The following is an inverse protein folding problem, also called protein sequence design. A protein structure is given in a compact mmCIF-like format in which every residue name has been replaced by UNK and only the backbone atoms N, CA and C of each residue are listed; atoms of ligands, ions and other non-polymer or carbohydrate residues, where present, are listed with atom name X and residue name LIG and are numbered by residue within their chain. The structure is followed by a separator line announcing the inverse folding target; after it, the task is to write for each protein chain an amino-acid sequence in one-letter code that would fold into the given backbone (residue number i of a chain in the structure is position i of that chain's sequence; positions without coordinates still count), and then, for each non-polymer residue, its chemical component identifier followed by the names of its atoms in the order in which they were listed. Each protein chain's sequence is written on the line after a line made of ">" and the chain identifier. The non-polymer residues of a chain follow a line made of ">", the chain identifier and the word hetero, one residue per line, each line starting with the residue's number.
data_IF_936932151448
#
_entry.id   IF_936932151448
#
_cell.length_a   1.000
_cell.length_b   1.000
_cell.length_c   1.000
_cell.angle_alpha   90.00
_cell.angle_beta   90.00
_cell.angle_gamma   90.00
#
_symmetry.space_group_name_H-M   'P 1'
#
loop_
_entity.id
_entity.type
_entity.pdbx_description
1 polymer ?
#
# COMPACT_ATOMS: atom_id res chain seq x y z
N UNK A 1 -32.46 -14.58 7.59
CA UNK A 1 -33.30 -13.24 7.42
C UNK A 1 -32.68 -12.63 6.14
N UNK A 2 -33.34 -11.32 6.07
CA UNK A 2 -33.08 -10.25 5.55
C UNK A 2 -31.77 -9.51 5.78
N UNK A 3 -30.64 -9.12 5.25
CA UNK A 3 -29.65 -8.30 5.43
C UNK A 3 -28.86 -7.00 4.33
N UNK A 4 -29.41 -6.31 4.96
CA UNK A 4 -28.87 -4.98 4.17
C UNK A 4 -27.29 -4.73 4.12
N UNK A 5 -26.61 -4.39 3.36
CA UNK A 5 -24.95 -4.00 3.26
C UNK A 5 -24.76 -2.70 2.62
N UNK A 6 -24.25 -1.63 3.23
CA UNK A 6 -24.25 -0.40 2.68
C UNK A 6 -22.71 -0.62 2.18
N UNK A 7 -22.53 -0.40 0.88
CA UNK A 7 -21.33 -0.32 0.12
C UNK A 7 -20.81 -1.65 -0.31
N UNK A 8 -20.04 -1.54 -1.32
CA UNK A 8 -19.40 -2.67 -2.65
C UNK A 8 -18.01 -2.38 -2.25
N UNK A 9 -16.86 -1.95 -1.39
CA UNK A 9 -15.60 -1.77 -0.80
C UNK A 9 -15.55 -3.16 -0.61
N UNK A 10 -14.11 -4.06 -0.21
CA UNK A 10 -13.82 -5.06 0.16
C UNK A 10 -14.35 -5.53 1.29
N UNK A 11 -14.74 -4.70 2.55
CA UNK A 11 -15.18 -5.31 3.47
C UNK A 11 -17.15 -5.75 2.82
N UNK A 12 -18.13 -4.69 2.68
CA UNK A 12 -18.85 -4.93 2.33
C UNK A 12 -19.47 -6.28 1.51
N UNK A 13 -18.57 -6.22 0.28
CA UNK A 13 -17.99 -7.61 -0.20
C UNK A 13 -17.66 -8.90 0.43
N UNK A 14 -16.86 -8.89 1.02
CA UNK A 14 -16.88 -9.79 1.81
C UNK A 14 -17.73 -10.54 2.80
N UNK A 15 -18.25 -9.53 3.51
CA UNK A 15 -19.18 -9.44 4.34
C UNK A 15 -20.25 -10.27 3.81
N UNK A 16 -21.17 -9.94 2.62
CA UNK A 16 -22.16 -10.74 1.24
C UNK A 16 -21.50 -11.95 1.10
N UNK A 17 -20.25 -12.35 0.79
CA UNK A 17 -19.04 -13.67 0.19
C UNK A 17 -19.82 -14.65 1.58
N UNK A 18 -19.76 -14.14 2.80
CA UNK A 18 -19.33 -15.08 3.54
C UNK A 18 -20.79 -15.41 4.22
N UNK A 19 -22.32 -14.13 4.77
CA UNK A 19 -23.25 -14.45 4.76
C UNK A 19 -24.33 -14.79 3.60
N UNK A 20 -23.69 -14.91 2.46
CA UNK A 20 -24.86 -15.12 1.67
C UNK A 20 -25.27 -16.66 1.18
N UNK A 21 -24.77 -17.38 2.25
CA UNK A 21 -25.46 -18.87 1.80
C UNK A 21 -26.24 -19.05 3.46
N UNK A 22 -26.52 -18.50 4.50
CA UNK A 22 -27.65 -18.54 4.96
C UNK A 22 -28.34 -17.30 5.19
N UNK A 23 -28.46 -16.13 4.99
CA UNK A 23 -29.17 -15.27 4.48
C UNK A 23 -29.24 -14.16 3.12
N UNK A 24 -30.76 -13.81 2.81
CA UNK A 24 -31.00 -13.41 1.97
C UNK A 24 -30.13 -11.45 2.10
N UNK A 25 -28.54 -11.20 0.73
CA UNK A 25 -28.26 -10.60 1.57
C UNK A 25 -28.71 -9.41 -0.01
N UNK A 26 -28.95 -7.75 -0.03
CA UNK A 26 -28.97 -7.16 -0.66
C UNK A 26 -27.92 -6.14 -0.33
N UNK A 27 -26.95 -5.61 -1.70
CA UNK A 27 -25.80 -4.91 -1.28
C UNK A 27 -26.21 -3.36 -2.07
N UNK A 28 -26.40 -2.61 -1.27
CA UNK A 28 -26.53 -1.09 -1.59
C UNK A 28 -25.09 -0.52 -1.80
N UNK A 29 -24.95 0.20 -2.84
CA UNK A 29 -23.48 1.22 -3.27
C UNK A 29 -24.17 2.20 -3.75
N UNK A 30 -23.24 3.11 -3.58
CA UNK A 30 -23.88 5.21 -4.07
C UNK A 30 -22.89 4.78 -5.58
N UNK A 31 -22.34 4.38 -5.69
CA UNK A 31 -21.35 4.44 -7.14
C UNK A 31 -21.67 4.08 -7.79
N UNK A 32 -21.36 4.19 -9.29
CA UNK A 32 -21.70 3.72 -10.45
C UNK A 32 -20.60 2.39 -10.66
N UNK A 33 -20.18 2.00 -9.92
CA UNK A 33 -18.92 0.76 -9.91
C UNK A 33 -18.31 -0.12 -8.91
N UNK A 34 -18.51 -1.28 -8.89
CA UNK A 34 -18.41 -1.90 -7.47
C UNK A 34 -17.03 -1.98 -7.20
N UNK A 35 -16.46 -2.31 -5.98
CA UNK A 35 -14.84 -2.18 -5.13
C UNK A 35 -14.74 -1.49 -4.87
N UNK A 36 -15.66 -0.31 -4.59
CA UNK A 36 -15.02 1.20 -3.75
C UNK A 36 -13.27 1.28 -4.26
N UNK A 37 -12.54 1.03 -3.26
CA UNK A 37 -11.24 1.73 -2.98
C UNK A 37 -10.33 0.88 -4.07
N UNK A 38 -10.88 -0.40 -4.15
CA UNK A 38 -10.27 -0.95 -5.56
C UNK A 38 -11.15 -0.62 -6.84
N UNK A 39 -9.60 -0.06 -7.65
CA UNK A 39 -11.01 -0.05 -9.19
C UNK A 39 -9.47 -0.27 -9.93
N UNK A 40 -10.19 -0.95 -10.95
CA UNK A 40 -9.59 -1.12 -12.08
C UNK A 40 -10.07 -0.85 -13.72
N UNK A 41 -9.43 0.27 -14.30
CA UNK A 41 -9.85 0.67 -15.94
C UNK A 41 -9.78 -0.08 -16.42
N UNK A 42 -10.67 -0.65 -17.63
CA UNK A 42 -10.46 -1.16 -19.13
C UNK A 42 -9.96 0.34 -19.85
N UNK A 43 -8.94 0.47 -20.67
CA UNK A 43 -7.96 1.10 -21.52
C UNK A 43 -8.18 0.36 -22.88
N UNK A 44 -9.01 0.92 -23.82
CA UNK A 44 -8.78 0.48 -25.22
C UNK A 44 -7.61 1.31 -25.84
N UNK A 45 -6.62 1.00 -26.28
CA UNK A 45 -5.83 1.95 -27.49
C UNK A 45 -5.06 0.73 -28.13
N UNK A 46 -5.16 1.43 -29.46
CA UNK A 46 -4.50 0.04 -30.94
C UNK A 46 -4.99 -1.15 -31.16
N UNK A 47 -5.96 -1.12 -30.63
CA UNK A 47 -7.45 -2.72 -30.69
C UNK A 47 -6.94 -3.47 -29.98
N UNK A 48 -6.41 -3.00 -28.59
CA UNK A 48 -5.91 -4.05 -27.32
C UNK A 48 -6.43 -3.13 -26.20
N UNK A 49 -7.26 -4.17 -25.39
CA UNK A 49 -7.54 -3.70 -23.86
C UNK A 49 -6.89 -3.61 -22.49
N UNK A 50 -6.60 -2.90 -21.82
CA UNK A 50 -5.71 -3.20 -20.93
C UNK A 50 -6.46 -2.58 -19.51
N UNK A 51 -6.49 -3.69 -18.67
CA UNK A 51 -6.66 -3.48 -17.65
C UNK A 51 -5.64 -2.77 -16.25
N UNK A 52 -6.06 -1.61 -16.24
CA UNK A 52 -5.32 -1.09 -15.31
C UNK A 52 -5.61 -1.00 -13.72
N UNK A 53 -5.43 -0.99 -12.85
CA UNK A 53 -5.75 -1.01 -11.40
C UNK A 53 -5.03 0.71 -11.05
N UNK A 54 -6.06 1.41 -10.38
CA UNK A 54 -5.67 2.58 -10.05
C UNK A 54 -5.64 2.17 -8.76
N UNK A 55 -6.37 1.67 -7.67
CA UNK A 55 -6.21 1.19 -6.25
C UNK A 55 -5.99 -0.13 -5.71
N UNK A 56 -5.59 0.44 -4.36
CA UNK A 56 -4.87 -1.12 -3.78
C UNK A 56 -4.31 -2.12 -4.98
N UNK A 57 -2.95 -1.36 -5.52
CA UNK A 57 -2.52 -2.66 -6.64
C UNK A 57 -1.70 -3.25 -6.21
N UNK A 58 -0.96 -3.23 -4.43
CA UNK A 58 -0.10 -4.32 -4.31
C UNK A 58 -0.37 -4.48 -2.90
N UNK A 59 0.04 -5.82 -2.91
CA UNK A 59 -0.07 -6.03 -0.71
C UNK A 59 1.11 -7.15 -0.41
N UNK A 60 1.39 -7.06 0.43
CA UNK A 60 2.73 -7.87 1.18
C UNK A 60 2.40 -9.75 1.95
N UNK A 61 2.29 -10.52 2.06
CA UNK A 61 1.74 -11.90 2.24
C UNK A 61 1.86 -11.56 4.20
N UNK A 62 2.91 -10.38 4.39
CA UNK A 62 3.15 -10.42 6.04
C UNK A 62 1.86 -9.61 6.97
N UNK A 63 1.30 -9.08 6.30
CA UNK A 63 0.35 -8.04 6.99
C UNK A 63 -1.37 -8.02 6.24
N UNK A 64 -1.55 -8.94 5.49
CA UNK A 64 -2.47 -9.38 4.22
C UNK A 64 -3.01 -11.15 4.75
N UNK A 65 -2.87 -11.64 5.51
CA UNK A 65 -2.94 -13.08 5.90
C UNK A 65 -4.86 -13.44 5.54
N UNK A 66 -5.73 -12.50 5.77
CA UNK A 66 -6.83 -12.60 5.89
C UNK A 66 -6.94 -12.65 3.88
N UNK A 67 -6.52 -11.13 3.54
CA UNK A 67 -7.08 -11.26 2.12
C UNK A 67 -6.32 -12.26 1.52
N UNK A 68 -4.72 -12.98 1.94
CA UNK A 68 -4.91 -14.04 0.60
C UNK A 68 -5.34 -15.17 0.83
N UNK A 69 -6.01 -15.57 1.82
CA UNK A 69 -7.15 -16.58 2.44
C UNK A 69 -8.31 -16.50 1.60
N UNK A 70 -8.44 -15.03 1.28
CA UNK A 70 -9.86 -14.81 0.60
C UNK A 70 -9.38 -14.74 -0.81
N UNK A 71 -8.12 -14.49 -1.44
CA UNK A 71 -8.01 -14.29 -2.39
C UNK A 71 -8.04 -16.35 -2.70
N UNK A 72 -7.05 -17.02 -2.36
CA UNK A 72 -7.16 -18.28 -2.46
C UNK A 72 -8.44 -19.19 -2.95
N UNK A 73 -9.25 -18.44 -1.62
CA UNK A 73 -10.77 -19.40 -1.64
C UNK A 73 -11.59 -19.21 -2.99
N UNK A 74 -11.34 -17.92 -3.61
CA UNK A 74 -12.12 -16.96 -4.48
C UNK A 74 -11.29 -17.78 -5.95
N UNK A 75 -9.91 -18.38 -5.69
CA UNK A 75 -9.28 -18.66 -6.73
C UNK A 75 -8.68 -17.47 -7.44
N UNK A 76 -8.81 -16.73 -7.52
CA UNK A 76 -8.05 -15.53 -8.03
C UNK A 76 -6.19 -15.28 -8.14
N UNK A 77 -6.26 -15.48 -9.34
CA UNK A 77 -4.59 -15.37 -9.80
C UNK A 77 -3.85 -14.21 -9.31
N UNK A 78 -2.61 -14.61 -8.72
CA UNK A 78 -1.54 -13.09 -8.32
C UNK A 78 -0.58 -13.46 -8.72
N UNK A 79 0.48 -12.35 -8.92
CA UNK A 79 1.78 -12.10 -9.87
C UNK A 79 2.44 -11.58 -8.63
N UNK A 80 3.88 -12.08 -8.43
CA UNK A 80 4.96 -10.97 -7.51
C UNK A 80 5.18 -9.86 -7.79
N UNK A 81 5.50 -8.86 -7.31
CA UNK A 81 5.80 -7.44 -8.16
C UNK A 81 7.12 -6.95 -7.05
N UNK A 82 7.73 -6.06 -7.78
CA UNK A 82 8.73 -5.11 -6.71
C UNK A 82 8.06 -4.32 -6.28
N UNK A 83 7.63 -3.94 -4.51
CA UNK A 83 7.42 -2.78 -4.31
C UNK A 83 8.92 -1.81 -3.71
N UNK A 84 9.05 -0.45 -4.20
CA UNK A 84 9.79 0.07 -3.92
C UNK A 84 9.47 1.84 -3.88
N UNK A 85 10.01 2.24 -3.61
CA UNK A 85 9.99 3.62 -3.38
C UNK A 85 11.19 4.74 -3.91
N UNK A 86 10.97 5.98 -4.41
CA UNK A 86 11.98 6.59 -4.82
C UNK A 86 11.53 8.20 -4.91
N UNK A 87 12.77 9.20 -4.52
CA UNK A 87 12.26 10.09 -4.20
C UNK A 87 13.11 11.59 -5.14
N UNK A 88 12.56 12.38 -5.46
CA UNK A 88 12.88 13.14 -5.98
C UNK A 88 12.34 15.04 -5.73
N UNK A 89 13.59 15.24 -4.85
CA UNK A 89 13.20 17.03 -4.17
C UNK A 89 13.97 17.81 -5.66
N UNK A 90 13.70 18.60 -6.48
CA UNK A 90 14.32 19.23 -7.18
C UNK A 90 14.72 20.77 -7.05
N UNK A 91 14.34 21.15 -5.82
CA UNK A 91 15.03 22.15 -5.01
C UNK A 91 16.26 21.81 -4.27
N UNK A 92 16.06 20.53 -4.02
CA UNK A 92 17.76 20.09 -3.27
C UNK A 92 18.73 19.38 -4.02
N UNK A 93 17.99 19.37 -5.30
CA UNK A 93 19.07 18.24 -6.72
C UNK A 93 19.24 16.88 -6.04
N UNK A 94 18.54 16.39 -5.10
CA UNK A 94 18.46 15.39 -4.69
C UNK A 94 17.08 14.71 -5.38
N UNK A 95 17.76 12.99 -6.11
CA UNK A 95 17.15 11.87 -6.74
C UNK A 95 17.66 10.77 -5.84
N UNK A 96 17.10 9.58 -5.57
CA UNK A 96 17.33 8.55 -5.10
C UNK A 96 16.66 7.63 -5.00
N UNK A 97 16.66 5.81 -4.57
CA UNK A 97 15.46 5.39 -4.69
C UNK A 97 16.31 4.39 -3.81
N UNK A 98 15.08 3.65 -3.28
CA UNK A 98 15.52 2.45 -1.92
C UNK A 98 15.72 0.86 -2.30
N UNK A 99 15.65 0.81 -3.24
CA UNK A 99 15.76 -0.21 -3.92
C UNK A 99 17.06 -1.70 -3.86
N UNK A 100 17.90 -0.60 -4.07
CA UNK A 100 19.43 -1.05 -3.84
C UNK A 100 20.69 0.02 -3.85
N UNK A 101 21.87 -0.92 -3.40
CA UNK A 101 22.98 0.62 -2.97
C UNK A 101 23.10 1.43 -4.39
N UNK A 102 23.23 0.44 -5.53
CA UNK A 102 23.40 1.43 -6.91
C UNK A 102 22.03 2.27 -7.31
N UNK A 103 20.77 1.89 -7.10
CA UNK A 103 19.49 3.07 -7.02
C UNK A 103 19.76 4.35 -5.93
N UNK A 104 20.53 4.24 -4.58
CA UNK A 104 20.63 5.15 -3.37
C UNK A 104 21.83 5.98 -4.19
N UNK A 105 22.51 5.58 -4.43
CA UNK A 105 23.68 6.34 -5.47
C UNK A 105 23.22 6.48 -6.45
N UNK A 106 22.07 6.44 -6.75
CA UNK A 106 21.64 7.24 -8.48
C UNK A 106 22.85 8.45 -8.86
N UNK A 107 22.62 9.49 -8.35
CA UNK A 107 23.13 10.50 -8.03
C UNK A 107 25.09 10.15 -7.94
N UNK A 108 26.13 9.69 -8.42
CA UNK A 108 27.16 9.07 -7.80
C UNK A 108 28.25 10.33 -6.83
N UNK A 109 27.96 11.47 -7.18
CA UNK A 109 28.06 12.72 -5.97
C UNK A 109 27.59 12.65 -4.55
N UNK A 110 26.50 11.86 -4.70
CA UNK A 110 26.05 11.79 -3.26
C UNK A 110 26.77 11.23 -2.12
N UNK A 111 27.92 9.88 -3.29
CA UNK A 111 28.96 9.34 -1.93
C UNK A 111 29.84 9.76 -1.22
N UNK A 112 30.27 11.09 -1.49
CA UNK A 112 30.55 12.11 -0.96
C UNK A 112 29.92 13.42 -0.55
N UNK A 113 29.14 13.72 -0.24
CA UNK A 113 28.14 14.34 0.18
C UNK A 113 27.56 14.08 1.40
N UNK A 114 28.14 14.76 3.22
CA UNK A 114 28.37 14.58 4.56
C UNK A 114 26.53 14.73 4.76
N UNK A 115 25.96 15.57 4.29
CA UNK A 115 24.40 15.44 4.71
C UNK A 115 23.98 14.51 4.08
N UNK A 116 24.20 13.82 2.57
CA UNK A 116 23.20 12.57 2.16
C UNK A 116 24.09 11.43 2.99
N UNK A 117 24.75 11.38 3.60
CA UNK A 117 25.49 10.08 4.58
C UNK A 117 24.54 10.30 5.37
N UNK A 118 24.63 11.32 6.47
CA UNK A 118 23.91 11.36 7.62
C UNK A 118 22.16 11.21 7.21
N UNK A 119 21.80 11.69 6.43
CA UNK A 119 20.10 11.70 6.18
C UNK A 119 20.01 9.97 6.16
N UNK A 120 21.15 8.82 5.44
CA UNK A 120 20.95 7.86 5.53
C UNK A 120 20.96 6.87 6.68
N UNK A 121 21.59 7.18 7.51
CA UNK A 121 22.37 7.22 8.87
C UNK A 121 20.82 6.80 10.02
N UNK A 122 20.55 8.22 9.15
CA UNK A 122 19.20 8.74 10.08
C UNK A 122 18.11 7.58 9.81
N UNK A 123 18.06 7.90 8.53
CA UNK A 123 17.00 6.39 8.07
C UNK A 123 16.91 5.32 8.87
N UNK A 124 18.35 4.82 9.05
CA UNK A 124 18.76 3.37 9.13
C UNK A 124 18.84 3.61 11.00
N UNK A 125 18.69 4.94 11.69
CA UNK A 125 17.97 4.81 12.70
C UNK A 125 16.53 5.02 13.21
N UNK A 126 16.33 6.09 12.69
CA UNK A 126 14.66 6.21 12.87
C UNK A 126 13.83 4.57 12.51
N UNK A 127 14.34 3.79 11.82
CA UNK A 127 14.12 2.78 10.93
C UNK A 127 14.35 1.32 12.56
N UNK A 128 15.34 1.75 13.27
CA UNK A 128 15.47 0.23 13.97
C UNK A 128 14.73 1.32 15.64
N UNK A 129 14.80 2.27 15.40
CA UNK A 129 14.31 3.04 17.15
C UNK A 129 13.03 3.12 16.88
N UNK A 130 12.24 3.12 15.42
CA UNK A 130 10.45 3.04 15.58
C UNK A 130 9.72 2.18 16.11
N UNK A 131 10.51 0.83 15.65
CA UNK A 131 10.17 -0.60 16.17
C UNK A 131 9.82 -1.07 17.81
N UNK A 132 11.47 -0.14 18.52
CA UNK A 132 11.30 -0.59 19.97
C UNK A 132 10.29 0.58 20.15
N UNK A 133 9.89 1.88 20.41
CA UNK A 133 9.44 2.93 20.84
C UNK A 133 7.83 2.74 20.43
N UNK A 134 7.76 1.87 19.26
CA UNK A 134 6.28 1.55 18.91
C UNK A 134 5.04 0.87 20.08
N UNK A 135 6.10 0.44 20.92
CA UNK A 135 5.52 -0.24 22.25
C UNK A 135 5.36 0.27 23.27
N UNK A 136 6.20 1.64 23.43
CA UNK A 136 6.20 2.18 24.18
C UNK A 136 5.48 3.80 24.24
N UNK A 137 5.34 4.54 23.09
CA UNK A 137 4.73 5.89 22.49
C UNK A 137 3.32 6.05 23.32
N UNK A 138 2.41 6.67 23.67
CA UNK A 138 1.07 7.11 23.78
C UNK A 138 0.65 7.05 22.59
N UNK A 139 -0.87 7.32 22.55
CA UNK A 139 -1.41 7.72 21.27
C UNK A 139 -1.68 9.33 21.03
N UNK A 140 -0.97 10.40 21.89
CA UNK A 140 -0.71 11.33 21.85
C UNK A 140 0.89 11.70 21.14
N UNK A 141 1.79 10.21 20.86
CA UNK A 141 2.86 10.86 20.11
C UNK A 141 2.89 10.98 18.99
N UNK A 142 3.78 12.33 18.34
CA UNK A 142 3.56 12.72 17.17
C UNK A 142 4.67 12.24 16.38
N UNK A 143 4.51 12.09 15.05
CA UNK A 143 5.95 11.60 14.37
C UNK A 143 7.22 12.99 14.38
N UNK A 144 6.54 14.03 14.50
CA UNK A 144 7.27 14.92 14.54
C UNK A 144 8.05 14.92 15.95
N UNK A 145 7.22 15.37 16.91
CA UNK A 145 7.63 14.98 18.34
C UNK A 145 9.07 13.76 18.68
N UNK A 146 8.47 12.97 17.72
CA UNK A 146 9.16 11.43 17.83
C UNK A 146 10.67 11.81 17.34
N UNK A 147 10.94 12.66 15.91
CA UNK A 147 12.22 12.98 15.58
C UNK A 147 13.05 13.79 16.06
N UNK A 148 12.40 14.86 16.73
CA UNK A 148 12.85 15.44 17.64
C UNK A 148 13.71 15.24 18.91
N UNK A 149 13.66 13.63 19.50
CA UNK A 149 14.69 12.92 19.77
C UNK A 149 15.70 12.53 19.81
#
# INVERSE_FOLDING_TARGET
>A
MKVAIIGSGISGLTAAYLLQKEHDITVFEANDYIGGHTHTHEISQNNKTWSVDSGFIVYNEKTYPNFIRLLKKLKVGVQKTTMGFSVKAPSQNLEYSGGSLNTVFAQRLNLFKPAFLIMLKDILRFNRLAKIELSRVDETTTILSFLEK
#
